data_IF_843267651156
#
_entry.id   IF_843267651156
#
_cell.length_a   1.000
_cell.length_b   1.000
_cell.length_c   1.000
_cell.angle_alpha   90.00
_cell.angle_beta   90.00
_cell.angle_gamma   90.00
#
_symmetry.space_group_name_H-M   'P 1'
#
loop_
_entity.id
_entity.type
_entity.pdbx_description
1 polymer ?
#
# COMPACT_ATOMS: atom_id res chain seq x y z
N UNK A 1 18.73 -22.50 -17.86
CA UNK A 1 20.25 -22.15 -18.81
C UNK A 1 21.09 -21.71 -17.29
N UNK A 2 22.14 -22.03 -17.57
CA UNK A 2 23.20 -22.20 -16.60
C UNK A 2 24.03 -20.42 -16.60
N UNK A 3 23.40 -19.58 -16.17
CA UNK A 3 23.87 -18.16 -16.48
C UNK A 3 24.89 -17.80 -16.13
N UNK A 4 25.40 -18.59 -14.98
CA UNK A 4 26.62 -18.15 -14.46
C UNK A 4 26.26 -17.19 -12.89
N UNK A 5 25.40 -16.90 -13.00
CA UNK A 5 24.94 -15.97 -11.90
C UNK A 5 24.09 -16.54 -10.66
N UNK A 6 24.42 -16.21 -9.21
CA UNK A 6 23.38 -16.77 -8.27
C UNK A 6 22.04 -16.15 -8.16
N UNK A 7 21.10 -16.80 -8.22
CA UNK A 7 20.11 -16.48 -8.00
C UNK A 7 19.14 -16.82 -6.69
N UNK A 8 18.21 -15.95 -5.86
CA UNK A 8 18.26 -15.79 -4.58
C UNK A 8 16.02 -16.37 -4.89
N UNK A 9 15.69 -16.41 -3.52
CA UNK A 9 14.81 -16.34 -3.11
C UNK A 9 14.25 -14.89 -2.99
N UNK A 10 13.06 -14.43 -3.50
CA UNK A 10 12.61 -13.15 -3.09
C UNK A 10 12.00 -13.05 -1.49
N UNK A 11 12.15 -12.10 -0.91
CA UNK A 11 11.66 -12.15 0.92
C UNK A 11 10.21 -11.17 0.57
N UNK A 12 9.27 -11.96 2.06
CA UNK A 12 8.40 -10.76 2.00
C UNK A 12 8.30 -9.47 1.71
N UNK A 13 7.28 -8.78 1.23
CA UNK A 13 7.16 -7.67 0.97
C UNK A 13 8.92 -6.85 0.57
N UNK A 14 9.61 -7.59 0.22
CA UNK A 14 11.10 -7.03 0.03
C UNK A 14 10.52 -5.88 -1.42
N UNK A 15 11.14 -4.62 -1.26
CA UNK A 15 11.50 -4.26 -2.27
C UNK A 15 12.59 -4.16 -3.33
N UNK A 16 11.65 -4.22 -4.97
CA UNK A 16 12.80 -4.96 -5.77
C UNK A 16 14.20 -3.84 -5.93
N UNK A 17 14.44 -2.85 -5.57
CA UNK A 17 15.83 -2.20 -5.24
C UNK A 17 16.68 -2.63 -4.30
N UNK A 18 16.15 -3.60 -3.17
CA UNK A 18 16.53 -4.25 -2.40
C UNK A 18 16.96 -5.53 -2.45
N UNK A 19 16.24 -6.16 -3.43
CA UNK A 19 16.33 -7.16 -4.06
C UNK A 19 17.52 -7.44 -5.13
N UNK A 20 17.52 -6.28 -6.00
CA UNK A 20 18.59 -6.05 -6.65
C UNK A 20 20.13 -5.80 -5.94
N UNK A 21 19.73 -5.62 -4.83
CA UNK A 21 21.06 -5.37 -4.16
C UNK A 21 21.70 -6.21 -3.52
N UNK A 22 20.90 -7.00 -3.10
CA UNK A 22 21.18 -8.77 -2.54
C UNK A 22 22.02 -9.39 -3.87
N UNK A 23 20.99 -9.57 -4.46
CA UNK A 23 21.70 -10.25 -5.90
C UNK A 23 23.06 -9.89 -6.04
N UNK A 24 23.34 -8.17 -6.44
CA UNK A 24 24.47 -7.79 -6.18
C UNK A 24 25.49 -8.51 -5.74
N UNK A 25 25.39 -8.21 -3.87
CA UNK A 25 25.84 -8.85 -2.93
C UNK A 25 26.55 -10.16 -3.35
N UNK A 26 25.89 -11.20 -3.17
CA UNK A 26 25.81 -12.59 -3.64
C UNK A 26 26.38 -12.68 -4.64
N UNK A 27 26.80 -12.00 -5.82
CA UNK A 27 27.48 -12.23 -7.12
C UNK A 27 28.46 -11.77 -6.92
N UNK A 28 28.83 -11.28 -5.91
CA UNK A 28 30.40 -10.36 -5.62
C UNK A 28 30.33 -8.73 -6.59
N UNK A 29 29.25 -8.42 -6.89
CA UNK A 29 29.17 -6.63 -7.56
C UNK A 29 29.01 -6.04 -6.50
N UNK A 30 29.85 -4.74 -7.10
CA UNK A 30 29.61 -3.56 -6.18
C UNK A 30 28.72 -2.73 -6.46
N UNK A 31 27.98 -2.80 -7.62
CA UNK A 31 26.39 -2.02 -7.67
C UNK A 31 25.89 -2.61 -8.60
N UNK A 32 24.42 -2.21 -8.10
CA UNK A 32 23.31 -2.87 -9.20
C UNK A 32 23.22 -2.42 -10.02
N UNK A 33 23.63 -1.64 -11.09
CA UNK A 33 24.03 -1.21 -12.39
C UNK A 33 24.76 -2.18 -13.10
N UNK A 34 26.22 -2.64 -12.16
CA UNK A 34 27.02 -3.87 -12.32
C UNK A 34 26.07 -5.30 -12.64
N UNK A 35 24.74 -5.16 -11.79
CA UNK A 35 24.29 -6.75 -11.47
C UNK A 35 23.23 -6.61 -13.20
N UNK A 36 22.84 -5.72 -13.33
CA UNK A 36 22.05 -5.29 -14.62
C UNK A 36 22.75 -5.45 -15.93
N UNK A 37 24.22 -5.17 -15.93
CA UNK A 37 25.26 -5.19 -16.53
C UNK A 37 25.51 -6.73 -17.09
N UNK A 38 25.92 -7.73 -16.08
CA UNK A 38 26.30 -9.02 -16.21
C UNK A 38 25.06 -9.77 -16.47
N UNK A 39 23.65 -9.60 -15.99
CA UNK A 39 22.64 -10.41 -16.34
C UNK A 39 22.05 -9.83 -18.11
N UNK A 40 22.36 -9.62 -18.34
CA UNK A 40 22.46 -8.77 -20.27
C UNK A 40 23.38 -9.60 -20.49
N UNK A 41 24.72 -9.36 -20.10
CA UNK A 41 26.20 -9.79 -20.73
C UNK A 41 25.54 -11.64 -20.34
N UNK A 42 25.27 -12.46 -20.24
CA UNK A 42 24.90 -13.68 -19.44
C UNK A 42 23.62 -13.94 -20.65
N UNK A 43 22.56 -13.36 -20.22
CA UNK A 43 21.52 -13.73 -21.65
C UNK A 43 22.04 -13.10 -22.99
N UNK A 44 22.70 -12.26 -23.65
CA UNK A 44 23.18 -12.32 -24.57
C UNK A 44 23.89 -13.56 -25.31
N UNK A 45 24.69 -14.47 -24.51
CA UNK A 45 25.41 -15.20 -25.06
C UNK A 45 24.96 -16.44 -24.67
N UNK A 46 23.35 -16.94 -24.50
CA UNK A 46 22.70 -18.25 -24.55
C UNK A 46 21.10 -17.98 -25.56
N UNK A 47 21.77 -16.85 -25.94
CA UNK A 47 20.12 -16.15 -27.14
C UNK A 47 20.69 -16.50 -28.79
N UNK A 48 19.56 -17.47 -28.81
CA UNK A 48 19.93 -17.67 -30.57
C UNK A 48 18.99 -16.11 -30.59
N UNK A 49 19.67 -15.79 -31.71
CA UNK A 49 18.70 -14.37 -32.61
C UNK A 49 18.64 -12.48 -32.08
N UNK A 50 18.03 -11.77 -32.41
CA UNK A 50 17.89 -10.13 -31.67
C UNK A 50 17.43 -10.19 -30.66
N UNK A 51 18.12 -10.02 -29.47
CA UNK A 51 17.80 -10.31 -28.14
C UNK A 51 16.48 -8.94 -28.07
N UNK A 52 14.95 -9.47 -27.76
CA UNK A 52 14.25 -8.37 -26.90
C UNK A 52 14.64 -7.64 -25.43
N UNK A 53 14.63 -6.17 -25.97
CA UNK A 53 15.64 -5.96 -24.67
C UNK A 53 14.37 -5.38 -23.34
N UNK A 54 14.72 -6.50 -22.68
CA UNK A 54 13.69 -6.55 -21.18
C UNK A 54 14.35 -5.45 -20.34
N UNK A 55 13.59 -4.90 -19.92
CA UNK A 55 13.68 -3.61 -18.68
C UNK A 55 14.09 -4.28 -17.35
N UNK A 56 14.71 -3.14 -16.71
CA UNK A 56 15.11 -3.77 -14.94
C UNK A 56 14.01 -4.30 -14.05
N UNK A 57 13.10 -4.53 -14.26
CA UNK A 57 12.18 -5.32 -13.59
C UNK A 57 11.69 -6.60 -14.05
N UNK A 58 11.68 -6.62 -15.38
CA UNK A 58 11.79 -7.87 -16.36
C UNK A 58 12.85 -9.16 -15.67
N UNK A 59 14.15 -8.14 -15.53
CA UNK A 59 15.42 -9.21 -15.56
C UNK A 59 15.08 -9.51 -14.18
N UNK A 60 14.95 -8.48 -13.28
CA UNK A 60 15.04 -9.01 -11.90
C UNK A 60 13.64 -10.10 -11.52
N UNK A 61 12.33 -10.08 -12.28
CA UNK A 61 11.85 -11.13 -12.07
C UNK A 61 12.03 -12.46 -12.85
N UNK A 62 12.59 -12.55 -13.81
CA UNK A 62 13.44 -13.76 -14.44
C UNK A 62 14.79 -13.95 -13.66
N UNK A 63 15.37 -13.27 -12.78
CA UNK A 63 16.49 -13.90 -11.76
C UNK A 63 15.94 -14.11 -10.58
N UNK A 64 14.46 -13.70 -9.96
CA UNK A 64 14.00 -14.54 -9.00
C UNK A 64 12.79 -15.76 -9.39
N UNK A 65 12.92 -16.32 -10.46
CA UNK A 65 11.92 -17.22 -11.41
C UNK A 65 10.70 -17.23 -10.81
N UNK A 66 9.87 -15.48 -11.14
CA UNK A 66 8.65 -15.48 -10.07
C UNK A 66 8.20 -14.84 -12.05
N UNK A 67 6.45 -15.01 -12.31
CA UNK A 67 6.23 -14.41 -13.36
C UNK A 67 6.06 -12.92 -13.46
N UNK A 68 6.41 -12.12 -13.95
CA UNK A 68 6.40 -10.74 -14.08
C UNK A 68 5.26 -9.78 -13.17
N UNK A 69 4.20 -10.44 -13.79
CA UNK A 69 2.99 -9.79 -12.81
C UNK A 69 3.37 -9.80 -11.19
N UNK A 70 3.24 -11.40 -10.70
CA UNK A 70 3.84 -11.61 -9.70
C UNK A 70 4.56 -11.12 -8.67
N UNK A 71 6.15 -10.74 -9.45
CA UNK A 71 7.27 -10.02 -9.15
C UNK A 71 6.71 -8.92 -9.01
N UNK A 72 6.02 -7.74 -9.55
CA UNK A 72 5.80 -6.71 -9.48
C UNK A 72 4.90 -6.45 -8.64
N UNK A 73 3.38 -6.81 -8.58
CA UNK A 73 2.56 -7.20 -7.50
C UNK A 73 3.16 -6.93 -5.67
N UNK A 74 4.36 -7.95 -5.68
CA UNK A 74 5.23 -8.44 -5.11
C UNK A 74 6.46 -7.83 -4.26
N UNK A 75 7.02 -7.17 -5.12
CA UNK A 75 8.24 -6.62 -5.15
C UNK A 75 8.21 -4.69 -5.93
N UNK A 76 7.47 -4.45 -6.48
CA UNK A 76 7.48 -2.62 -7.04
C UNK A 76 6.78 -1.67 -5.98
N UNK A 77 7.07 -0.87 -6.46
CA UNK A 77 5.80 0.58 -5.88
C UNK A 77 4.83 0.84 -6.90
N UNK A 78 4.97 0.14 -7.95
CA UNK A 78 3.71 0.47 -8.92
C UNK A 78 2.82 0.95 -8.63
N UNK A 79 2.14 0.08 -8.10
CA UNK A 79 0.53 0.43 -7.21
C UNK A 79 0.66 1.37 -6.66
N UNK A 80 1.88 1.97 -5.66
CA UNK A 80 1.38 4.09 -5.53
C UNK A 80 1.77 5.14 -6.84
N UNK A 81 2.28 4.62 -7.78
CA UNK A 81 2.65 5.40 -8.62
C UNK A 81 1.27 5.40 -10.00
N UNK A 82 0.78 3.99 -10.12
CA UNK A 82 -0.13 4.11 -11.19
C UNK A 82 -1.46 3.29 -10.60
N UNK A 83 -1.72 3.32 -9.76
CA UNK A 83 -3.24 2.78 -8.89
C UNK A 83 -4.63 3.36 -9.23
N UNK A 84 -4.72 4.90 -10.12
CA UNK A 84 -5.57 4.96 -10.86
C UNK A 84 -4.65 5.38 -12.45
N UNK A 85 -6.16 5.24 -13.32
CA UNK A 85 -5.62 5.26 -14.62
C UNK A 85 -6.96 6.33 -14.78
N UNK A 86 -6.79 7.56 -15.95
CA UNK A 86 -7.71 8.39 -16.37
C UNK A 86 -7.97 7.89 -18.16
N UNK A 87 -7.63 6.87 -18.26
CA UNK A 87 -7.79 6.06 -20.05
C UNK A 87 -8.89 5.43 -20.05
N UNK A 88 -10.26 6.15 -19.99
CA UNK A 88 -11.25 4.96 -20.77
C UNK A 88 -11.67 4.41 -22.37
N UNK A 89 -10.41 5.07 -22.79
CA UNK A 89 -9.83 3.64 -24.15
C UNK A 89 -8.72 3.11 -23.66
N UNK A 90 -8.91 2.05 -22.71
CA UNK A 90 -7.91 0.83 -22.76
C UNK A 90 -8.12 -0.10 -23.89
N UNK A 91 -6.90 0.79 -25.19
CA UNK A 91 -6.47 -0.35 -25.65
C UNK A 91 -5.52 -1.59 -25.12
N UNK A 92 -6.23 -2.87 -24.66
CA UNK A 92 -5.29 -3.40 -24.03
C UNK A 92 -4.78 -3.05 -22.61
N UNK A 93 -5.53 -3.80 -21.78
CA UNK A 93 -4.50 -3.79 -20.46
C UNK A 93 -3.39 -4.09 -20.00
N UNK A 94 -2.94 -5.18 -20.95
CA UNK A 94 -1.25 -5.80 -21.03
C UNK A 94 -0.60 -4.62 -21.64
N UNK A 95 -0.97 -4.01 -22.77
CA UNK A 95 0.18 -2.53 -23.40
C UNK A 95 0.30 -1.56 -22.34
N UNK A 96 -0.85 -1.06 -21.39
CA UNK A 96 -0.17 -0.21 -20.51
C UNK A 96 -0.01 -0.49 -19.01
N UNK A 97 -0.35 -1.71 -19.03
CA UNK A 97 0.54 -2.19 -18.21
C UNK A 97 2.15 -2.49 -18.36
N UNK A 98 2.57 -3.05 -19.51
CA UNK A 98 3.92 -2.85 -20.24
C UNK A 98 4.52 -1.27 -19.89
N UNK A 99 3.88 -0.49 -20.91
CA UNK A 99 4.23 1.21 -20.51
C UNK A 99 4.28 1.20 -19.19
N UNK A 100 3.76 1.54 -18.34
CA UNK A 100 3.52 1.58 -16.52
C UNK A 100 5.05 0.71 -15.84
N UNK A 101 5.34 -0.63 -16.41
CA UNK A 101 6.51 -1.00 -16.19
C UNK A 101 7.73 -0.64 -16.15
N UNK A 102 7.81 -0.45 -17.44
CA UNK A 102 8.80 0.29 -17.84
C UNK A 102 9.27 1.60 -17.46
N UNK A 103 8.42 2.47 -16.92
CA UNK A 103 8.14 4.17 -16.93
C UNK A 103 8.41 3.95 -15.12
N UNK A 104 8.03 3.09 -14.41
CA UNK A 104 7.44 3.46 -12.86
C UNK A 104 7.87 2.04 -12.21
N UNK A 105 7.87 0.85 -12.78
CA UNK A 105 8.12 -0.72 -12.18
C UNK A 105 9.42 -0.53 -11.32
N UNK A 106 10.34 -0.03 -11.29
CA UNK A 106 11.61 0.06 -10.53
C UNK A 106 11.96 1.92 -9.94
N UNK A 107 10.95 2.66 -9.80
CA UNK A 107 10.93 3.60 -9.36
C UNK A 107 11.22 3.82 -7.69
N UNK A 108 11.70 4.60 -7.28
CA UNK A 108 12.09 5.08 -6.20
C UNK A 108 10.74 6.22 -5.62
N UNK A 109 10.11 5.60 -4.58
CA UNK A 109 8.86 6.41 -4.46
C UNK A 109 9.17 7.76 -3.27
N UNK A 110 10.09 7.80 -3.01
CA UNK A 110 10.92 8.40 -2.20
C UNK A 110 12.45 8.97 -2.47
N UNK A 111 12.62 10.24 -1.98
CA UNK A 111 14.38 10.73 -2.95
C UNK A 111 15.34 10.01 -1.05
N UNK A 112 14.62 8.95 -0.33
CA UNK A 112 16.05 7.66 0.33
C UNK A 112 15.23 6.84 0.86
N UNK A 113 16.16 5.99 0.89
CA UNK A 113 15.72 4.88 1.66
C UNK A 113 15.49 4.59 2.54
N UNK A 114 14.10 4.14 3.41
CA UNK A 114 13.51 3.83 4.91
C UNK A 114 13.66 3.01 5.35
N UNK A 115 13.67 2.73 6.56
CA UNK A 115 13.44 1.30 7.34
C UNK A 115 13.24 1.52 8.65
N UNK A 116 12.34 0.42 9.47
CA UNK A 116 12.34 0.33 10.86
C UNK A 116 14.10 -0.44 11.47
N UNK A 117 14.78 -0.06 12.26
CA UNK A 117 15.69 -0.66 13.11
C UNK A 117 15.06 -2.67 13.47
N UNK A 118 14.17 -2.06 14.52
CA UNK A 118 13.23 -3.24 15.13
C UNK A 118 12.74 -3.99 13.99
N UNK A 119 12.23 -4.21 12.87
CA UNK A 119 11.73 -4.78 11.69
C UNK A 119 13.01 -5.33 10.98
N UNK A 120 13.80 -4.61 11.03
CA UNK A 120 15.69 -4.76 10.28
C UNK A 120 15.72 -6.13 11.14
N UNK A 121 16.11 -5.92 12.63
CA UNK A 121 16.63 -6.83 13.54
C UNK A 121 15.50 -8.34 13.47
N UNK A 122 14.44 -7.87 13.67
CA UNK A 122 13.28 -9.41 13.07
C UNK A 122 13.31 -9.78 12.11
N UNK A 123 13.88 -9.34 11.12
CA UNK A 123 14.29 -10.01 9.64
C UNK A 123 15.45 -10.89 9.46
N UNK A 124 16.47 -10.59 10.44
CA UNK A 124 17.53 -11.28 10.78
C UNK A 124 17.19 -12.52 11.63
N UNK A 125 16.55 -12.32 12.54
CA UNK A 125 15.99 -13.39 13.43
C UNK A 125 15.24 -14.20 12.48
N UNK A 126 14.65 -14.03 11.38
CA UNK A 126 13.52 -15.05 10.85
C UNK A 126 14.04 -15.43 9.48
N UNK A 127 14.88 -14.31 8.72
CA UNK A 127 15.57 -14.83 7.69
C UNK A 127 16.82 -14.55 7.17
N UNK A 128 17.69 -14.44 8.71
CA UNK A 128 18.83 -13.91 8.47
C UNK A 128 19.26 -13.27 8.28
N UNK A 129 18.77 -12.37 7.68
CA UNK A 129 18.94 -11.26 6.74
C UNK A 129 18.28 -10.05 7.25
N UNK A 130 18.84 -8.63 7.18
CA UNK A 130 17.66 -7.28 6.96
C UNK A 130 17.46 -7.22 5.37
N UNK A 131 16.14 -6.77 5.40
CA UNK A 131 15.90 -6.41 3.77
C UNK A 131 14.93 -5.09 3.73
N UNK A 132 14.94 -3.84 2.54
CA UNK A 132 14.77 -3.04 2.54
C UNK A 132 13.20 -3.61 1.99
N UNK A 133 11.72 -3.20 3.22
CA UNK A 133 10.72 -3.67 3.52
C UNK A 133 9.87 -2.83 2.69
N UNK A 134 8.79 -2.33 1.41
CA UNK A 134 8.55 -1.81 0.60
C UNK A 134 7.41 -0.85 1.50
N UNK A 135 6.98 -1.46 2.52
CA UNK A 135 5.79 -0.78 3.71
C UNK A 135 6.49 0.35 4.06
N UNK A 136 7.54 0.52 4.52
CA UNK A 136 8.32 1.70 4.85
C UNK A 136 8.76 2.71 3.61
N UNK A 137 8.57 1.92 2.44
CA UNK A 137 9.26 3.19 1.13
C UNK A 137 8.17 4.01 0.69
N UNK A 138 6.67 4.01 1.34
CA UNK A 138 5.54 4.46 1.04
C UNK A 138 5.83 5.88 1.58
N UNK A 139 5.39 6.97 0.63
CA UNK A 139 4.96 8.22 0.90
C UNK A 139 4.27 8.99 2.10
N UNK A 140 4.80 9.55 3.11
CA UNK A 140 3.97 9.89 4.05
C UNK A 140 4.01 8.84 5.46
N UNK A 141 4.53 7.46 5.06
CA UNK A 141 4.76 6.90 6.23
C UNK A 141 6.49 6.95 6.82
N UNK A 142 6.39 7.49 7.80
CA UNK A 142 7.72 8.17 8.79
C UNK A 142 7.43 7.69 9.86
N UNK A 143 6.35 6.59 10.02
CA UNK A 143 6.88 5.68 11.77
C UNK A 143 6.55 4.08 11.13
N UNK A 144 6.96 3.60 11.61
CA UNK A 144 6.71 1.63 11.48
C UNK A 144 5.45 1.54 12.30
N UNK A 145 4.22 1.01 11.06
CA UNK A 145 3.00 0.70 11.92
C UNK A 145 3.19 -0.58 12.95
N UNK A 146 3.98 -1.23 12.97
CA UNK A 146 4.27 -2.52 13.83
C UNK A 146 4.93 -1.89 15.34
N UNK A 147 5.73 -1.11 15.11
CA UNK A 147 6.70 -0.41 16.28
C UNK A 147 6.45 1.01 16.59
N UNK A 148 5.62 1.70 16.26
CA UNK A 148 5.50 3.18 16.26
C UNK A 148 6.22 4.15 16.70
N UNK A 149 7.30 3.60 15.93
CA UNK A 149 8.82 4.16 16.29
C UNK A 149 9.34 5.40 14.75
N UNK A 150 9.75 6.64 15.01
CA UNK A 150 10.23 6.95 13.54
C UNK A 150 11.10 6.10 12.56
N UNK A 151 10.47 5.87 11.82
CA UNK A 151 11.58 5.25 10.52
C UNK A 151 13.12 5.75 10.34
N UNK A 152 13.86 5.51 9.88
CA UNK A 152 15.66 5.58 9.85
C UNK A 152 15.44 5.92 7.87
N UNK A 153 16.52 6.39 7.63
CA UNK A 153 16.56 6.86 6.24
C UNK A 153 18.25 7.28 5.76
N UNK A 154 18.68 6.72 4.40
CA UNK A 154 19.50 6.98 3.64
C UNK A 154 19.46 7.09 2.39
N UNK A 155 20.42 6.97 1.27
CA UNK A 155 20.61 7.20 0.27
C UNK A 155 20.10 6.29 -0.76
N UNK A 156 19.79 6.02 -1.74
CA UNK A 156 19.52 5.17 -2.60
C UNK A 156 20.74 4.83 -3.10
N UNK A 157 21.66 4.87 -3.68
CA UNK A 157 22.96 4.55 -3.36
C UNK A 157 22.99 3.02 -2.72
N UNK A 158 22.77 3.24 -1.34
CA UNK A 158 22.96 2.03 -0.02
C UNK A 158 21.98 1.42 -0.40
N UNK A 159 21.13 1.09 -1.09
CA UNK A 159 20.42 0.13 -1.44
C UNK A 159 20.81 -1.28 -1.91
N UNK A 160 22.18 -1.42 -2.28
CA UNK A 160 22.82 -2.54 -2.69
C UNK A 160 23.58 -3.33 -0.88
N UNK A 161 23.18 -2.55 0.30
CA UNK A 161 23.34 -3.03 1.62
C UNK A 161 22.51 -2.97 1.89
N UNK A 162 22.36 -4.08 3.27
CA UNK A 162 21.17 -4.65 3.97
C UNK A 162 20.92 -3.21 4.37
N UNK A 163 19.76 -3.05 5.50
CA UNK A 163 19.12 -2.27 6.34
C UNK A 163 20.20 -2.37 7.34
N UNK A 164 20.53 -3.26 8.13
CA UNK A 164 21.47 -3.07 9.69
C UNK A 164 23.09 -3.08 9.00
N UNK A 165 23.70 -3.21 7.85
CA UNK A 165 24.82 -3.13 7.63
C UNK A 165 25.37 -1.76 7.34
N UNK A 166 24.19 -0.82 7.74
CA UNK A 166 24.38 0.43 7.52
C UNK A 166 25.04 1.51 8.59
N UNK A 167 26.61 2.03 8.72
CA UNK A 167 27.17 2.30 9.40
C UNK A 167 26.64 4.01 9.80
N UNK A 168 25.86 5.01 8.68
CA UNK A 168 24.88 5.92 9.08
C UNK A 168 23.83 5.98 8.33
N UNK A 169 23.05 5.89 9.65
CA UNK A 169 21.20 6.33 8.81
C UNK A 169 20.89 7.45 9.99
N UNK A 170 20.21 8.18 8.92
CA UNK A 170 19.66 9.43 9.93
C UNK A 170 18.06 9.08 10.48
N UNK A 171 17.49 9.57 11.25
CA UNK A 171 16.10 9.27 11.84
C UNK A 171 15.13 10.30 11.41
N UNK A 172 14.16 10.23 11.08
CA UNK A 172 13.26 11.15 10.60
C UNK A 172 12.96 12.08 11.99
N UNK A 173 12.48 13.29 11.21
CA UNK A 173 12.76 14.41 12.39
C UNK A 173 11.42 14.51 13.15
N UNK A 174 10.89 14.53 14.53
CA UNK A 174 10.15 14.55 15.80
C UNK A 174 9.07 15.56 14.72
N UNK A 175 8.63 16.29 14.43
CA UNK A 175 7.61 17.10 13.74
C UNK A 175 6.93 16.06 13.04
N UNK A 176 7.83 15.49 11.79
CA UNK A 176 7.40 14.61 10.85
C UNK A 176 6.66 12.94 11.15
N UNK A 177 7.32 12.53 12.61
CA UNK A 177 6.86 11.39 13.32
C UNK A 177 5.67 11.51 14.08
N UNK A 178 5.39 12.70 15.06
CA UNK A 178 4.77 13.05 15.79
C UNK A 178 3.23 13.65 14.81
N UNK A 179 3.48 13.73 13.43
CA UNK A 179 2.07 13.81 12.33
C UNK A 179 1.87 12.90 11.75
N UNK A 180 2.96 11.90 11.75
CA UNK A 180 2.22 10.19 11.12
C UNK A 180 2.17 9.79 12.26
N UNK A 181 1.80 9.97 14.03
CA UNK A 181 1.10 9.23 14.78
C UNK A 181 0.02 9.89 14.90
N UNK A 182 -0.10 11.14 15.29
CA UNK A 182 -0.79 11.49 16.16
C UNK A 182 -2.18 11.91 15.40
N UNK A 183 -2.24 12.24 13.84
CA UNK A 183 -2.93 12.79 12.52
C UNK A 183 -3.86 11.57 12.15
N UNK A 184 -5.35 11.26 12.69
CA UNK A 184 -6.40 10.27 12.15
C UNK A 184 -6.68 10.27 10.42
N UNK A 185 -6.16 12.18 9.85
CA UNK A 185 -6.13 11.53 8.62
C UNK A 185 -4.77 10.98 7.47
N UNK A 186 -3.82 11.60 8.46
CA UNK A 186 -2.36 10.85 7.78
C UNK A 186 -2.31 9.09 8.24
N UNK A 187 -2.85 8.54 9.37
CA UNK A 187 -3.10 7.10 9.93
C UNK A 187 -4.18 6.47 8.79
N UNK A 188 -5.44 6.90 8.51
CA UNK A 188 -6.04 6.68 7.37
C UNK A 188 -5.07 6.52 5.91
N UNK A 189 -4.13 7.52 5.38
CA UNK A 189 -3.34 7.20 4.17
C UNK A 189 -2.84 6.32 4.35
N UNK A 190 -1.88 5.99 4.95
CA UNK A 190 -1.18 5.03 5.13
C UNK A 190 -1.73 3.67 5.46
N UNK A 191 -2.94 3.16 5.96
CA UNK A 191 -3.79 1.83 5.96
C UNK A 191 -4.08 2.01 4.93
N UNK A 192 -4.40 3.19 4.09
CA UNK A 192 -5.35 2.89 2.76
C UNK A 192 -4.29 2.55 1.72
N UNK A 193 -3.27 3.05 1.61
CA UNK A 193 -2.29 2.91 0.79
C UNK A 193 -1.48 1.33 0.79
N UNK A 194 -1.66 1.22 2.09
CA UNK A 194 -0.98 -0.21 2.34
C UNK A 194 -1.70 -0.66 2.07
N UNK A 195 -3.24 -1.09 1.76
CA UNK A 195 -4.07 -2.02 1.30
C UNK A 195 -4.07 -1.79 -0.37
N UNK A 196 -3.68 -0.76 -0.70
CA UNK A 196 -3.65 -0.84 -2.46
C UNK A 196 -2.17 -1.25 -2.71
N UNK A 197 -1.23 -1.15 -1.87
CA UNK A 197 0.11 -2.28 -2.29
C UNK A 197 -0.31 -3.47 -2.31
N UNK A 198 -1.31 -4.23 -1.37
CA UNK A 198 -0.91 -5.54 -1.23
C UNK A 198 -2.12 -6.01 -2.14
N UNK A 199 -3.39 -5.50 -2.60
CA UNK A 199 -3.94 -5.76 -3.94
C UNK A 199 -3.45 -5.55 -5.02
N UNK A 200 -2.37 -4.64 -5.66
CA UNK A 200 -2.05 -4.34 -6.46
C UNK A 200 -3.42 -4.40 -7.67
N UNK A 201 -3.86 -3.69 -8.00
CA UNK A 201 -5.31 -3.29 -8.64
C UNK A 201 -5.19 -1.78 -9.31
N UNK A 202 -5.29 -1.56 -10.68
CA UNK A 202 -5.32 -0.14 -11.11
C UNK A 202 -6.93 -0.28 -11.20
N UNK A 203 -7.46 0.94 -10.94
CA UNK A 203 -8.52 1.57 -10.64
C UNK A 203 -8.60 2.55 -11.84
N UNK A 204 -9.92 2.75 -12.64
CA UNK A 204 -10.43 3.64 -13.18
C UNK A 204 -10.58 4.92 -12.29
N UNK A 205 -10.05 6.41 -12.95
CA UNK A 205 -10.37 7.67 -12.09
C UNK A 205 -11.78 7.69 -11.88
N UNK A 206 -12.76 7.74 -12.71
CA UNK A 206 -14.55 7.51 -12.66
C UNK A 206 -14.57 6.85 -11.37
N UNK A 207 -14.12 5.68 -11.93
CA UNK A 207 -15.16 4.65 -10.36
C UNK A 207 -14.74 5.09 -9.28
N UNK A 208 -13.57 5.11 -9.00
CA UNK A 208 -12.48 6.19 -7.28
C UNK A 208 -13.25 6.79 -7.05
N UNK A 209 -13.81 8.13 -8.04
CA UNK A 209 -14.44 9.35 -8.08
C UNK A 209 -15.82 9.23 -7.72
N UNK A 210 -16.81 8.78 -8.31
CA UNK A 210 -17.83 7.79 -7.88
C UNK A 210 -18.12 7.47 -6.89
N UNK A 211 -17.27 6.23 -6.37
CA UNK A 211 -17.28 5.89 -4.77
C UNK A 211 -17.53 6.82 -3.66
N UNK A 212 -16.14 7.50 -3.76
CA UNK A 212 -15.94 8.78 -2.83
C UNK A 212 -16.98 10.22 -3.28
N UNK A 213 -17.37 10.32 -4.02
CA UNK A 213 -18.53 11.19 -3.83
C UNK A 213 -19.58 11.57 -3.00
N UNK A 214 -20.14 10.53 -2.49
CA UNK A 214 -20.88 10.73 -0.97
C UNK A 214 -19.82 11.28 0.11
N UNK A 215 -19.50 10.54 0.31
CA UNK A 215 -17.98 11.11 1.40
C UNK A 215 -17.68 12.40 1.24
N UNK A 216 -17.54 12.89 0.41
CA UNK A 216 -17.12 14.22 0.00
C UNK A 216 -18.06 15.33 -0.53
N UNK A 217 -19.41 15.02 -0.41
CA UNK A 217 -20.37 16.14 -0.37
C UNK A 217 -21.20 15.87 1.33
N UNK A 218 -20.46 14.70 2.78
CA UNK A 218 -20.82 14.82 3.85
C UNK A 218 -20.34 15.70 3.90
N UNK A 219 -18.99 15.90 3.73
CA UNK A 219 -17.90 16.91 4.10
C UNK A 219 -17.93 18.47 3.44
N UNK A 220 -18.76 18.66 3.19
CA UNK A 220 -19.12 20.12 2.36
C UNK A 220 -18.67 19.98 0.83
N UNK A 221 -17.95 19.26 0.36
CA UNK A 221 -17.38 19.26 -0.82
C UNK A 221 -18.43 19.28 -2.01
N UNK A 222 -19.26 20.10 -2.57
CA UNK A 222 -19.73 20.30 -3.82
C UNK A 222 -19.48 20.54 -5.20
N UNK A 223 -19.73 19.95 -6.04
CA UNK A 223 -19.15 19.75 -7.50
C UNK A 223 -19.81 20.53 -8.45
N UNK A 224 -20.79 21.31 -8.02
CA UNK A 224 -21.77 22.68 -8.38
C UNK A 224 -22.07 23.51 -7.46
N UNK A 225 -21.06 24.43 -7.56
CA UNK A 225 -21.08 25.50 -6.69
C UNK A 225 -21.11 26.79 -7.45
N UNK A 226 -22.05 27.28 -8.07
CA UNK A 226 -22.71 28.54 -8.63
C UNK A 226 -22.06 29.92 -7.59
N UNK A 227 -22.00 29.77 -6.42
CA UNK A 227 -22.42 30.62 -5.48
C UNK A 227 -21.07 30.67 -4.78
N UNK A 228 -20.82 31.94 -4.23
CA UNK A 228 -19.23 32.71 -3.67
C UNK A 228 -18.56 31.55 -2.37
N UNK A 229 -19.21 30.92 -1.99
CA UNK A 229 -18.74 29.73 -1.02
C UNK A 229 -17.87 28.63 -1.93
N UNK A 230 -16.47 28.66 -2.51
CA UNK A 230 -16.16 27.48 -3.19
C UNK A 230 -15.20 26.78 -2.18
N UNK A 231 -15.31 25.74 -1.70
CA UNK A 231 -14.40 24.79 -0.88
C UNK A 231 -13.39 24.20 -1.98
N UNK A 232 -12.49 24.78 -2.32
CA UNK A 232 -12.00 23.39 -3.46
C UNK A 232 -11.45 22.65 -2.71
N UNK A 233 -11.17 21.38 -3.38
CA UNK A 233 -10.77 19.86 -2.93
C UNK A 233 -9.52 19.77 -2.76
N UNK A 234 -8.65 21.00 -3.04
CA UNK A 234 -7.59 21.64 -2.49
C UNK A 234 -7.30 22.03 -1.14
N UNK A 235 -8.12 23.00 -1.14
CA UNK A 235 -8.37 23.78 0.38
C UNK A 235 -8.53 22.46 1.31
N UNK A 236 -9.54 21.74 0.96
CA UNK A 236 -10.20 20.66 2.37
C UNK A 236 -8.60 19.75 2.38
N UNK A 237 -8.20 19.09 1.44
CA UNK A 237 -6.85 18.53 1.79
C UNK A 237 -5.70 19.13 2.58
N UNK A 238 -5.49 20.52 1.94
CA UNK A 238 -4.65 21.53 3.05
C UNK A 238 -4.94 21.53 4.30
N UNK A 239 -6.46 21.42 4.48
CA UNK A 239 -6.73 21.72 5.83
C UNK A 239 -7.11 20.41 6.67
N UNK A 240 -6.89 19.77 6.19
CA UNK A 240 -7.17 18.02 6.68
C UNK A 240 -5.61 17.25 6.92
N UNK A 241 -5.14 18.12 6.90
CA UNK A 241 -3.15 17.27 7.10
C UNK A 241 -2.45 18.16 7.43
N UNK A 242 -1.19 17.87 8.72
CA UNK A 242 -0.15 18.81 8.91
C UNK A 242 0.62 19.10 8.25
N UNK A 243 1.45 20.49 7.67
CA UNK A 243 2.07 21.40 6.92
C UNK A 243 2.61 20.55 6.18
N UNK A 244 3.55 20.36 7.73
CA UNK A 244 4.98 19.77 7.28
C UNK A 244 5.20 18.21 6.71
N UNK A 245 4.34 17.84 6.85
CA UNK A 245 3.70 16.10 6.44
C UNK A 245 3.40 16.00 4.92
N UNK A 246 2.52 17.26 4.69
CA UNK A 246 2.34 17.03 3.11
C UNK A 246 3.77 17.42 2.61
N UNK A 247 4.37 18.47 2.93
CA UNK A 247 5.77 19.14 1.99
C UNK A 247 6.72 17.77 1.94
N UNK A 248 7.06 17.45 3.40
CA UNK A 248 7.77 16.52 3.16
C UNK A 248 7.65 14.81 2.40
N UNK A 249 6.53 14.78 2.44
CA UNK A 249 5.55 13.60 1.54
C UNK A 249 6.00 13.53 0.04
N UNK A 250 5.66 14.97 -0.09
CA UNK A 250 4.87 15.09 -1.66
C UNK A 250 6.27 16.51 -2.57
N UNK A 251 7.49 16.66 -1.59
CA UNK A 251 8.17 17.41 -2.00
C UNK A 251 9.41 17.20 -3.52
N UNK A 252 8.95 15.97 -4.02
CA UNK A 252 10.14 15.82 -4.59
C UNK A 252 9.24 16.41 -6.17
N UNK A 253 10.74 17.40 -6.75
CA UNK A 253 10.35 18.14 -7.54
C UNK A 253 9.39 17.45 -9.13
N UNK A 254 9.55 16.41 -9.28
CA UNK A 254 9.03 15.32 -10.52
C UNK A 254 7.82 15.27 -9.73
N UNK A 255 6.94 15.23 -8.45
CA UNK A 255 5.76 15.63 -8.07
C UNK A 255 5.27 17.07 -7.87
N UNK A 256 4.91 17.58 -8.96
CA UNK A 256 4.55 18.47 -9.61
C UNK A 256 3.32 19.14 -8.38
N UNK A 257 3.34 18.51 -7.78
CA UNK A 257 2.04 18.66 -6.55
C UNK A 257 2.08 20.11 -6.25
N UNK A 258 3.65 20.69 -6.08
CA UNK A 258 3.55 21.82 -5.66
C UNK A 258 3.19 23.17 -6.71
N UNK A 259 2.88 22.79 -8.14
CA UNK A 259 2.41 24.04 -8.69
C UNK A 259 0.99 23.44 -8.88
N UNK A 260 0.23 22.54 -8.93
CA UNK A 260 -0.87 21.83 -9.37
C UNK A 260 -2.03 22.46 -8.07
N UNK A 261 -1.17 22.09 -6.93
CA UNK A 261 -2.04 22.32 -5.96
C UNK A 261 -1.96 23.89 -5.38
N UNK A 262 -1.10 24.81 -6.15
CA UNK A 262 -0.68 26.56 -5.59
C UNK A 262 -1.60 27.01 -6.85
N UNK A 263 -1.98 26.65 -7.91
CA UNK A 263 -2.86 27.68 -9.18
C UNK A 263 -4.16 27.64 -8.38
N UNK A 264 -4.48 29.01 -8.50
CA UNK A 264 -5.82 29.49 -8.19
C UNK A 264 -6.62 29.49 -9.46
N UNK A 265 -6.68 28.81 -10.40
CA UNK A 265 -7.14 29.37 -11.50
C UNK A 265 -7.95 28.03 -12.01
N UNK A 266 -9.37 27.93 -10.78
CA UNK A 266 -10.52 27.45 -11.54
C UNK A 266 -10.71 26.52 -12.35
N UNK A 267 -10.09 25.57 -13.09
CA UNK A 267 -10.58 25.08 -14.65
C UNK A 267 -10.38 23.81 -14.59
N UNK A 268 -9.53 23.29 -13.88
CA UNK A 268 -9.45 21.29 -14.03
C UNK A 268 -9.75 20.42 -12.77
N UNK A 269 -10.72 19.80 -12.56
CA UNK A 269 -11.01 18.78 -11.64
C UNK A 269 -10.05 17.72 -11.04
N UNK A 270 -8.68 17.69 -11.65
CA UNK A 270 -7.62 17.00 -11.74
C UNK A 270 -6.82 17.05 -13.05
N UNK A 271 -5.53 16.29 -13.41
CA UNK A 271 -5.35 16.28 -14.58
C UNK A 271 -5.39 14.59 -14.79
N UNK A 272 -5.91 14.51 -15.52
CA UNK A 272 -6.46 12.93 -15.51
C UNK A 272 -5.59 11.50 -15.92
N UNK A 273 -3.71 12.15 -16.44
CA UNK A 273 -3.16 11.09 -16.22
C UNK A 273 -1.50 11.36 -15.23
N UNK A 274 -1.54 11.98 -14.70
CA UNK A 274 -0.69 12.45 -13.75
C UNK A 274 -0.83 11.23 -12.66
N UNK A 275 0.67 10.63 -11.78
CA UNK A 275 1.12 9.94 -10.50
C UNK A 275 0.14 10.84 -9.68
N UNK A 276 0.28 12.27 -9.80
CA UNK A 276 -0.20 13.30 -8.58
C UNK A 276 -1.79 13.09 -8.36
N UNK A 277 -2.74 12.63 -9.23
CA UNK A 277 -3.87 12.12 -9.12
C UNK A 277 -4.51 11.53 -8.30
N UNK A 278 -3.59 9.64 -8.49
CA UNK A 278 -3.60 8.87 -7.40
C UNK A 278 -3.35 9.08 -6.29
N UNK A 279 -2.72 10.12 -5.83
CA UNK A 279 -2.48 10.35 -4.39
C UNK A 279 -3.34 11.87 -4.24
N UNK A 280 -4.33 12.42 -5.10
CA UNK A 280 -4.92 13.80 -4.52
C UNK A 280 -6.07 12.51 -3.99
N UNK A 281 -6.46 11.76 -5.33
CA UNK A 281 -7.64 11.10 -4.91
C UNK A 281 -7.49 10.20 -3.39
N UNK A 282 -6.49 9.52 -3.42
CA UNK A 282 -6.44 9.48 -1.51
C UNK A 282 -6.48 10.03 -0.42
N UNK A 283 -5.51 10.98 -0.71
CA UNK A 283 -5.50 11.80 0.11
C UNK A 283 -7.01 12.74 0.25
N UNK A 284 -7.84 13.01 -0.48
CA UNK A 284 -9.43 13.47 -0.31
C UNK A 284 -9.81 12.25 0.15
N UNK A 285 -10.14 10.95 -0.49
CA UNK A 285 -10.68 9.74 0.16
C UNK A 285 -10.45 9.74 1.95
N UNK A 286 -9.39 9.75 2.14
CA UNK A 286 -8.57 9.52 3.20
C UNK A 286 -8.87 10.37 4.44
N UNK A 287 -9.59 11.69 3.75
CA UNK A 287 -9.80 12.97 4.53
C UNK A 287 -11.13 13.23 4.67
N UNK A 288 -12.11 12.22 3.48
CA UNK A 288 -13.31 12.86 3.43
C UNK A 288 -14.35 11.13 4.39
N UNK A 289 -13.59 9.90 4.60
CA UNK A 289 -13.89 8.90 5.37
C UNK A 289 -13.81 9.13 6.96
N UNK A 290 -14.88 8.15 7.79
CA UNK A 290 -14.39 8.04 8.80
C UNK A 290 -13.57 7.16 9.43
N UNK A 291 -13.19 6.11 8.61
CA UNK A 291 -12.48 4.74 8.86
C UNK A 291 -11.20 4.67 7.54
N UNK A 292 -10.79 3.61 7.88
CA UNK A 292 -9.69 3.50 6.44
C UNK A 292 -10.46 2.19 6.08
N UNK A 293 -11.12 1.15 6.67
CA UNK A 293 -11.99 0.38 6.09
C UNK A 293 -13.19 0.76 5.20
N UNK A 294 -13.48 2.07 5.48
CA UNK A 294 -14.79 2.41 4.77
C UNK A 294 -13.38 3.38 3.52
N UNK A 295 -12.46 3.73 3.66
CA UNK A 295 -11.77 4.18 2.63
C UNK A 295 -11.39 2.45 2.00
N UNK A 296 -10.79 1.79 2.18
CA UNK A 296 -10.62 0.36 1.49
C UNK A 296 -11.47 -0.18 0.78
N UNK A 297 -12.69 -0.34 1.30
CA UNK A 297 -14.12 -0.60 0.69
C UNK A 297 -14.36 0.26 -0.46
N UNK A 298 -14.64 1.58 -0.12
CA UNK A 298 -14.36 2.44 -1.36
C UNK A 298 -13.54 2.10 -3.00
N UNK A 299 -12.33 1.66 -2.63
CA UNK A 299 -11.35 1.48 -3.27
C UNK A 299 -10.71 0.00 -4.35
N UNK A 300 -11.80 -0.88 -3.17
CA UNK A 300 -12.26 -1.77 -3.28
C UNK A 300 -12.95 -2.14 -4.73
N UNK A 301 -13.91 -1.56 -4.88
CA UNK A 301 -15.10 -1.41 -5.53
C UNK A 301 -16.32 -2.56 -4.39
N UNK A 302 -16.30 -2.93 -3.54
CA UNK A 302 -17.28 -3.96 -2.62
C UNK A 302 -18.32 -2.89 -2.46
N UNK A 303 -18.32 -1.84 -2.55
CA UNK A 303 -19.44 -0.60 -2.27
C UNK A 303 -20.28 -0.19 -3.76
N UNK A 304 -19.53 -0.54 -4.70
CA UNK A 304 -20.16 -0.26 -6.24
C UNK A 304 -21.52 -1.15 -6.68
N UNK A 305 -21.57 -2.01 -5.85
CA UNK A 305 -23.21 -2.68 -6.08
C UNK A 305 -24.82 -2.11 -5.41
N UNK A 306 -25.04 -0.73 -5.63
CA UNK A 306 -25.91 -0.25 -5.93
C UNK A 306 -26.12 1.10 -6.72
N UNK A 307 -27.42 0.54 -8.09
CA UNK A 307 -27.80 1.92 -8.69
C UNK A 307 -27.05 1.82 -10.16
N UNK A 308 -27.68 0.88 -10.80
CA UNK A 308 -28.01 0.74 -12.40
C UNK A 308 -29.48 0.56 -12.18
N UNK A 309 -30.91 0.45 -11.46
CA UNK A 309 -32.11 0.28 -11.82
C UNK A 309 -32.50 1.53 -12.84
N UNK A 310 -33.10 0.76 -13.46
CA UNK A 310 -34.17 1.49 -15.06
C UNK A 310 -34.85 1.12 -14.19
N UNK A 311 -35.93 2.77 -13.75
CA UNK A 311 -37.19 2.07 -13.63
C UNK A 311 -38.23 1.00 -13.92
N UNK A 312 -38.68 0.03 -12.53
CA UNK A 312 -39.82 -0.59 -13.30
C UNK A 312 -40.00 -1.30 -12.07
N UNK A 313 -41.93 -1.38 -11.57
CA UNK A 313 -42.21 -1.87 -10.20
C UNK A 313 -41.88 -3.58 -9.88
N UNK A 314 -41.87 -3.23 -8.40
CA UNK A 314 -42.85 -4.12 -7.57
C UNK A 314 -41.94 -5.71 -6.83
N UNK A 315 -42.22 -5.38 -5.46
CA UNK A 315 -42.17 -6.34 -4.61
C UNK A 315 -40.91 -6.62 -3.41
N UNK A 316 -41.15 -5.74 -2.31
CA UNK A 316 -41.07 -6.23 -0.45
C UNK A 316 -40.40 -7.14 -0.66
N UNK A 317 -39.49 -6.92 0.53
CA UNK A 317 -38.60 -7.86 2.06
C UNK A 317 -37.20 -8.26 1.42
N UNK A 318 -36.03 -8.15 2.13
CA UNK A 318 -35.20 -8.43 2.09
C UNK A 318 -35.24 -8.18 3.78
N UNK A 319 -34.25 -9.21 4.61
CA UNK A 319 -34.05 -9.67 5.86
C UNK A 319 -33.97 -8.68 6.74
N UNK A 320 -34.17 -7.87 7.31
CA UNK A 320 -33.41 -6.96 8.55
C UNK A 320 -32.45 -8.13 9.84
N UNK A 321 -31.30 -7.99 9.63
CA UNK A 321 -30.70 -8.86 10.69
C UNK A 321 -31.26 -8.73 11.70
N UNK A 322 -31.38 -9.78 12.47
CA UNK A 322 -32.24 -9.37 14.19
C UNK A 322 -31.38 -8.51 14.61
N UNK A 323 -32.35 -7.75 15.76
CA UNK A 323 -31.16 -6.81 16.87
C UNK A 323 -30.26 -7.44 18.06
N UNK A 324 -30.94 -9.10 18.08
CA UNK A 324 -30.21 -9.63 18.89
C UNK A 324 -28.89 -10.17 18.30
N UNK A 325 -28.59 -10.67 16.93
CA UNK A 325 -27.15 -11.15 16.36
C UNK A 325 -26.60 -10.18 16.48
N UNK A 326 -26.82 -8.98 16.35
CA UNK A 326 -25.47 -7.70 16.30
C UNK A 326 -25.30 -7.63 17.82
N UNK A 327 -26.57 -7.27 19.22
CA UNK A 327 -26.16 -7.81 20.23
C UNK A 327 -25.11 -8.60 20.83
N UNK A 328 -25.39 -9.28 20.15
CA UNK A 328 -24.51 -11.12 20.58
C UNK A 328 -22.81 -10.68 19.95
N UNK A 329 -23.13 -10.42 18.76
CA UNK A 329 -21.67 -9.77 17.91
C UNK A 329 -20.93 -8.54 18.77
N UNK A 330 -21.32 -7.97 19.39
CA UNK A 330 -21.32 -7.10 20.21
C UNK A 330 -20.11 -7.66 21.87
N UNK A 331 -21.37 -7.95 22.36
CA UNK A 331 -21.02 -8.46 23.82
C UNK A 331 -19.70 -10.12 23.66
N UNK A 332 -19.99 -10.12 22.22
CA UNK A 332 -18.87 -11.20 21.81
C UNK A 332 -17.27 -10.52 21.96
N UNK A 333 -16.95 -9.12 20.91
CA UNK A 333 -15.94 -8.42 21.13
C UNK A 333 -15.48 -7.82 21.95
N UNK A 334 -16.61 -7.37 23.36
CA UNK A 334 -16.67 -6.86 24.58
C UNK A 334 -15.57 -7.99 25.49
N UNK A 335 -16.38 -8.96 25.84
CA UNK A 335 -15.77 -10.33 26.67
C UNK A 335 -14.13 -10.37 25.90
N UNK A 336 -14.12 -10.85 24.64
CA UNK A 336 -12.85 -10.88 23.95
C UNK A 336 -11.36 -10.00 24.44
N UNK A 337 -12.17 -8.70 24.40
CA UNK A 337 -11.46 -7.45 24.61
C UNK A 337 -10.96 -7.54 25.99
N UNK A 338 -11.96 -7.71 27.06
CA UNK A 338 -11.63 -8.14 28.30
C UNK A 338 -10.72 -9.16 28.66
N UNK A 339 -11.08 -9.63 28.10
CA UNK A 339 -10.32 -11.65 28.55
C UNK A 339 -8.72 -11.30 27.49
N UNK A 340 -8.67 -10.45 26.68
CA UNK A 340 -7.37 -9.99 26.26
C UNK A 340 -6.53 -9.29 27.24
N UNK A 341 -7.20 -8.48 28.18
CA UNK A 341 -6.48 -7.09 29.12
C UNK A 341 -6.47 -7.56 30.17
N UNK A 342 -7.24 -8.92 30.64
CA UNK A 342 -6.96 -9.55 32.07
C UNK A 342 -6.06 -10.76 31.86
N UNK A 343 -5.66 -11.50 30.63
CA UNK A 343 -4.76 -12.42 30.51
C UNK A 343 -3.07 -12.55 29.82
N UNK A 344 -2.56 -11.81 29.78
CA UNK A 344 -1.76 -11.08 28.83
C UNK A 344 -0.65 -10.68 29.87
N UNK A 345 -0.89 -10.40 31.22
CA UNK A 345 0.23 -10.41 32.44
C UNK A 345 0.58 -11.34 32.96
N UNK A 346 0.19 -12.38 32.62
CA UNK A 346 1.36 -13.83 33.45
C UNK A 346 1.79 -15.27 32.22
N UNK A 347 1.30 -15.04 31.28
CA UNK A 347 1.90 -15.87 30.30
C UNK A 347 3.05 -16.15 29.94
N UNK A 348 4.15 -16.92 30.48
CA UNK A 348 5.48 -16.45 30.39
C UNK A 348 6.30 -18.10 28.95
N UNK A 349 5.32 -18.69 28.61
CA UNK A 349 5.61 -19.10 27.56
C UNK A 349 4.75 -19.15 26.55
N UNK A 350 5.21 -19.43 25.33
CA UNK A 350 5.20 -19.61 23.49
C UNK A 350 3.30 -20.81 23.88
N UNK A 351 3.93 -22.01 24.79
CA UNK A 351 2.96 -23.43 24.55
C UNK A 351 1.82 -22.85 25.44
N UNK A 352 1.61 -21.92 26.27
CA UNK A 352 0.58 -21.74 27.10
C UNK A 352 -0.35 -20.68 26.40
N UNK A 353 -0.10 -19.89 25.94
CA UNK A 353 -0.53 -19.05 24.55
C UNK A 353 -1.34 -19.67 23.73
N UNK A 354 -0.57 -20.73 23.05
CA UNK A 354 -1.16 -21.60 21.99
C UNK A 354 -1.92 -22.90 22.38
N UNK A 355 -2.18 -22.60 23.76
CA UNK A 355 -3.06 -23.66 24.39
C UNK A 355 -4.49 -23.07 24.61
N UNK A 356 -4.52 -21.93 24.87
CA UNK A 356 -5.30 -20.91 25.18
C UNK A 356 -6.15 -19.92 23.94
N UNK A 357 -5.37 -20.28 23.37
CA UNK A 357 -5.87 -19.87 21.82
C UNK A 357 -6.38 -21.11 21.00
N UNK A 358 -6.39 -21.83 21.10
CA UNK A 358 -7.17 -22.97 20.77
C UNK A 358 -8.28 -23.57 21.75
N UNK A 359 -8.58 -23.64 23.01
CA UNK A 359 -9.26 -23.11 23.70
C UNK A 359 -10.51 -22.25 23.48
N UNK A 360 -10.54 -20.94 22.76
CA UNK A 360 -10.88 -19.83 22.70
C UNK A 360 -11.48 -20.38 21.12
N UNK A 361 -10.66 -20.60 20.49
CA UNK A 361 -11.42 -20.99 18.84
C UNK A 361 -12.22 -22.24 18.93
N UNK A 362 -11.97 -23.31 20.04
CA UNK A 362 -13.44 -24.22 20.12
C UNK A 362 -14.69 -23.70 21.02
N UNK A 363 -14.51 -22.93 22.01
CA UNK A 363 -15.62 -22.32 22.60
C UNK A 363 -16.23 -21.69 21.26
N UNK A 364 -15.69 -20.50 20.28
CA UNK A 364 -16.44 -19.68 19.34
C UNK A 364 -17.03 -21.25 18.16
N UNK A 365 -16.30 -22.14 18.39
CA UNK A 365 -17.06 -23.21 17.10
C UNK A 365 -18.43 -23.95 18.03
N UNK A 366 -18.42 -24.08 18.99
CA UNK A 366 -19.56 -24.38 19.87
C UNK A 366 -20.50 -23.47 19.94
N UNK A 367 -20.26 -21.95 20.25
CA UNK A 367 -21.12 -21.06 20.32
C UNK A 367 -22.05 -21.19 18.87
N UNK A 368 -21.21 -20.73 17.90
CA UNK A 368 -21.68 -20.67 16.45
C UNK A 368 -22.56 -21.72 16.57
N UNK A 369 -22.09 -22.80 16.73
CA UNK A 369 -23.35 -24.15 16.18
C UNK A 369 -24.17 -23.85 17.03
N UNK A 370 -24.54 -23.33 17.95
CA UNK A 370 -25.75 -23.17 18.88
C UNK A 370 -26.59 -21.48 18.36
N UNK A 371 -25.87 -21.15 17.42
CA UNK A 371 -26.42 -19.58 17.09
C UNK A 371 -26.98 -19.84 15.65
N UNK A 372 -26.74 -21.06 14.85
CA UNK A 372 -27.01 -21.20 13.13
C UNK A 372 -28.00 -21.87 13.38
N UNK A 373 -28.24 -23.17 14.34
CA UNK A 373 -29.49 -23.79 14.14
C UNK A 373 -29.26 -25.00 13.48
N UNK A 374 -27.88 -25.51 12.70
CA UNK A 374 -27.96 -26.42 12.00
C UNK A 374 -27.64 -27.87 12.69
N UNK A 375 -28.73 -28.30 13.09
CA UNK A 375 -29.32 -29.67 12.83
C UNK A 375 -28.58 -30.56 11.70
N UNK A 376 -27.64 -31.30 12.02
CA UNK A 376 -26.81 -32.56 11.40
C UNK A 376 -28.04 -33.36 10.53
N UNK A 377 -27.69 -33.48 9.32
CA UNK A 377 -28.28 -34.24 8.52
C UNK A 377 -26.79 -34.85 7.59
#
# INVERSE_FOLDING_TARGET
>A
MNDGLLRLATLPDELSQGYAGRLARINGLGSINELYRQIRMCRAQTADGPERQMSKVELLAMMAGIPLKAYVKAHSMLAVWRGVTGLSDVRDPEHDFHQGLLTYGIRASRSALHYCPECAQADVAFHGMSYWRREHQIPGVYACSKHARPLCYTDWADAVQAPLSLSASQQVDSVLFDAAINSAAVLRVQELVHGLVQMCATRQIEEVYQAMRPSLIRVGINEYCYAKAKRYLYDFIQASYPLEWLKASFADEKFSFREQLFKSDGERLLPLNSPSTFWVLVLATAAAVRSSDEALNLWSGRGLCVGRETSAQAHDSAPVASPRLMQSVQEFCDRTSAAYREFIAPADTADELLSLLRSLAVQWLSQRQALTGEVRG
#
